data_IF_911342736148
#
_entry.id   IF_911342736148
#
_cell.length_a   1.000
_cell.length_b   1.000
_cell.length_c   1.000
_cell.angle_alpha   90.00
_cell.angle_beta   90.00
_cell.angle_gamma   90.00
#
_symmetry.space_group_name_H-M   'P 1'
#
loop_
_entity.id
_entity.type
_entity.pdbx_description
1 polymer ?
#
# COMPACT_ATOMS: atom_id res chain seq x y z
N UNK A 1 -7.59 31.33 1.21
CA UNK A 1 -5.88 30.23 0.89
C UNK A 1 -5.97 29.45 0.34
N UNK A 2 -4.81 29.53 -0.50
CA UNK A 2 -4.33 28.67 -1.96
C UNK A 2 -4.32 27.20 -1.04
N UNK A 3 -4.86 26.45 -1.19
CA UNK A 3 -4.76 24.86 -0.57
C UNK A 3 -3.97 24.20 -1.77
N UNK A 4 -2.68 23.75 -1.68
CA UNK A 4 -1.90 23.76 -2.75
C UNK A 4 -2.80 22.61 -3.31
N UNK A 5 -2.87 21.19 -3.03
CA UNK A 5 -3.33 20.20 -3.18
C UNK A 5 -5.10 20.18 -3.59
N UNK A 6 -5.72 20.20 -4.51
CA UNK A 6 -6.73 20.29 -4.78
C UNK A 6 -7.87 19.38 -4.99
N UNK A 7 -7.38 17.99 -5.42
CA UNK A 7 -7.92 17.06 -5.12
C UNK A 7 -7.26 15.88 -5.15
N UNK A 8 -7.73 14.61 -4.73
CA UNK A 8 -6.86 12.87 -4.76
C UNK A 8 -7.58 12.08 -5.13
N UNK A 9 -6.86 11.40 -6.30
CA UNK A 9 -7.33 9.99 -6.73
C UNK A 9 -6.56 9.30 -6.03
N UNK A 10 -6.87 7.94 -5.75
CA UNK A 10 -5.98 7.16 -5.56
C UNK A 10 -6.50 5.26 -6.21
N UNK A 11 -5.29 4.43 -6.46
CA UNK A 11 -5.30 3.16 -6.74
C UNK A 11 -4.74 2.19 -6.59
N UNK A 12 -5.75 1.11 -5.91
CA UNK A 12 -5.11 -0.24 -5.28
C UNK A 12 -4.49 0.17 -3.90
N UNK A 13 -4.99 1.00 -3.23
CA UNK A 13 -4.53 1.76 -2.29
C UNK A 13 -3.94 0.98 -1.07
N UNK A 14 -3.15 1.00 -0.29
CA UNK A 14 -2.78 0.41 0.96
C UNK A 14 -2.79 1.96 1.90
N UNK A 15 -3.44 1.43 3.06
CA UNK A 15 -3.26 2.10 4.81
C UNK A 15 -1.99 1.71 5.29
N UNK A 16 -0.21 1.72 4.32
CA UNK A 16 0.27 1.02 4.90
C UNK A 16 -0.01 0.85 7.03
N UNK A 17 -0.09 1.76 7.56
CA UNK A 17 -0.36 1.65 8.85
C UNK A 17 -0.66 0.95 9.52
N UNK A 18 -2.15 0.76 8.86
CA UNK A 18 -3.10 -0.46 9.20
C UNK A 18 -2.47 -1.85 8.73
N UNK A 19 -2.06 -2.10 7.17
CA UNK A 19 -1.08 -3.20 6.87
C UNK A 19 -0.23 -3.44 8.46
N UNK A 20 0.67 -2.59 8.37
CA UNK A 20 1.42 -3.11 9.57
C UNK A 20 0.87 -3.34 11.25
N UNK A 21 -0.10 -2.53 11.65
CA UNK A 21 -0.67 -2.88 13.00
C UNK A 21 -1.31 -3.87 13.20
N UNK A 22 -2.56 -4.23 11.96
CA UNK A 22 -3.73 -4.63 12.55
C UNK A 22 -3.48 -5.80 11.44
N UNK A 23 -2.48 -6.26 10.10
CA UNK A 23 -2.37 -6.96 9.29
C UNK A 23 -3.67 -6.87 8.36
N UNK A 24 -3.75 -7.80 7.06
CA UNK A 24 -5.08 -8.00 6.71
C UNK A 24 -6.36 -8.06 7.16
N UNK A 25 -7.35 -7.90 6.98
CA UNK A 25 -8.46 -8.33 7.87
C UNK A 25 -8.45 -8.76 9.43
N UNK A 26 -7.84 -7.42 9.72
CA UNK A 26 -7.10 -7.53 11.37
C UNK A 26 -6.93 -8.59 11.98
N UNK A 27 -5.75 -9.28 11.14
CA UNK A 27 -5.44 -11.01 11.68
C UNK A 27 -4.43 -10.41 12.67
N UNK A 28 -3.85 -9.84 12.38
CA UNK A 28 -2.97 -9.73 13.74
C UNK A 28 -3.02 -9.63 15.10
N UNK A 29 -2.82 -10.07 15.72
CA UNK A 29 -3.13 -9.55 17.28
C UNK A 29 -2.23 -8.39 18.20
N UNK A 30 -2.71 -8.08 19.09
CA UNK A 30 -1.94 -6.31 20.20
C UNK A 30 -0.50 -7.39 20.52
N UNK A 31 -1.04 -8.49 21.06
CA UNK A 31 0.31 -9.73 21.36
C UNK A 31 1.48 -9.64 20.58
N UNK A 32 1.06 -10.08 19.21
CA UNK A 32 2.24 -10.25 18.07
C UNK A 32 2.48 -8.63 17.47
N UNK A 33 1.81 -8.13 17.98
CA UNK A 33 2.11 -6.67 17.29
C UNK A 33 3.24 -6.13 18.18
N UNK A 34 3.26 -6.15 20.04
CA UNK A 34 4.11 -6.08 20.58
C UNK A 34 5.40 -6.77 20.77
N UNK A 35 4.94 -7.62 20.39
CA UNK A 35 6.09 -8.78 19.79
C UNK A 35 7.72 -8.27 18.42
N UNK A 36 6.55 -7.84 17.62
CA UNK A 36 7.14 -7.21 16.64
C UNK A 36 8.17 -5.86 16.78
N UNK A 37 7.27 -5.01 17.45
CA UNK A 37 8.25 -3.79 18.24
C UNK A 37 8.71 -3.72 19.35
N UNK A 38 9.15 -4.87 20.05
CA UNK A 38 10.25 -5.39 20.73
C UNK A 38 11.60 -5.81 19.79
N UNK A 39 11.24 -6.60 19.26
CA UNK A 39 12.12 -7.31 18.21
C UNK A 39 13.33 -5.97 17.63
N UNK A 40 12.03 -5.19 16.63
CA UNK A 40 12.96 -3.88 16.14
C UNK A 40 13.21 -3.03 17.05
N UNK A 41 12.74 -3.16 17.89
CA UNK A 41 13.78 -1.89 19.16
C UNK A 41 15.04 -3.02 19.35
N UNK A 42 15.13 -3.92 19.68
CA UNK A 42 16.17 -4.89 19.67
C UNK A 42 17.51 -4.56 18.63
N UNK A 43 16.82 -4.98 17.46
CA UNK A 43 17.45 -4.68 16.00
C UNK A 43 18.36 -3.65 16.08
N UNK A 44 17.04 -2.40 16.17
CA UNK A 44 18.12 -0.77 16.24
C UNK A 44 19.07 -0.90 17.62
N UNK A 45 18.88 -1.63 18.23
CA UNK A 45 20.41 -1.47 19.30
C UNK A 45 21.19 -2.14 18.32
N UNK A 46 21.54 -3.63 17.61
CA UNK A 46 22.21 -4.35 17.21
C UNK A 46 23.01 -3.55 16.10
N UNK A 47 22.54 -2.81 14.99
CA UNK A 47 22.39 -2.15 14.50
C UNK A 47 22.71 -0.55 14.66
N UNK A 48 23.17 0.14 15.83
CA UNK A 48 24.18 0.82 16.80
C UNK A 48 25.10 0.42 16.80
N UNK A 49 25.73 -0.89 16.81
CA UNK A 49 26.78 -1.50 17.53
C UNK A 49 27.58 -1.82 16.62
N UNK A 50 26.70 -1.95 15.48
CA UNK A 50 27.90 -2.28 14.06
C UNK A 50 27.01 -3.71 13.48
N UNK A 51 26.21 -4.56 13.90
CA UNK A 51 25.67 -5.92 13.44
C UNK A 51 25.21 -5.22 12.17
N UNK A 52 24.88 -6.70 11.85
CA UNK A 52 24.06 -6.55 10.84
C UNK A 52 22.58 -5.85 9.95
N UNK A 53 21.84 -5.35 9.55
CA UNK A 53 20.70 -5.03 9.40
C UNK A 53 19.81 -5.79 8.81
N UNK A 54 18.73 -6.19 9.51
CA UNK A 54 17.76 -7.52 9.34
C UNK A 54 16.53 -6.15 8.31
N UNK A 55 16.26 -7.39 7.49
CA UNK A 55 14.83 -6.82 6.76
C UNK A 55 13.56 -7.40 7.05
N UNK A 56 12.31 -7.19 6.67
CA UNK A 56 10.99 -7.50 6.96
C UNK A 56 11.04 -8.60 5.77
N UNK A 57 9.41 -9.45 6.08
CA UNK A 57 8.70 -10.02 4.70
C UNK A 57 8.99 -8.68 3.90
N UNK A 58 8.65 -9.20 2.35
CA UNK A 58 8.43 -8.79 1.34
C UNK A 58 7.95 -9.67 0.18
N UNK A 59 8.27 -9.54 -1.19
CA UNK A 59 7.62 -10.41 -2.00
C UNK A 59 8.99 -11.32 -1.87
N UNK A 60 8.08 -13.05 -1.95
CA UNK A 60 8.62 -14.34 -1.83
C UNK A 60 9.86 -13.69 -2.35
N UNK A 61 10.59 -15.08 -2.67
CA UNK A 61 11.42 -15.17 -4.10
C UNK A 61 11.74 -16.39 -4.60
N UNK A 62 10.55 -17.02 -4.47
CA UNK A 62 10.37 -18.55 -4.89
C UNK A 62 8.76 -19.05 -4.69
N UNK A 63 8.71 -19.50 -5.83
CA UNK A 63 6.75 -19.99 -5.56
C UNK A 63 7.04 -21.41 -5.05
N UNK A 64 6.24 -21.47 -4.62
CA UNK A 64 5.92 -23.06 -3.78
C UNK A 64 4.53 -23.65 -3.90
N UNK A 65 4.17 -24.99 -4.27
CA UNK A 65 3.09 -25.17 -4.08
C UNK A 65 1.80 -24.61 -2.62
N UNK A 66 2.40 -23.99 -1.63
CA UNK A 66 1.95 -23.73 -0.32
C UNK A 66 1.58 -21.93 -0.59
N UNK A 67 2.32 -21.30 -0.99
CA UNK A 67 2.66 -19.56 -1.44
C UNK A 67 1.51 -19.50 -1.41
N UNK A 68 0.89 -18.55 -0.50
CA UNK A 68 -0.30 -17.74 -0.64
C UNK A 68 -0.62 -16.88 -1.87
N UNK A 69 -1.92 -16.90 -2.13
CA UNK A 69 -2.44 -16.03 -3.52
C UNK A 69 -1.92 -14.96 -3.61
N UNK A 70 -1.85 -14.05 -2.28
CA UNK A 70 -1.44 -12.52 -2.49
C UNK A 70 0.04 -12.55 -2.68
N UNK A 71 1.04 -13.27 -2.40
CA UNK A 71 2.63 -13.86 -2.48
C UNK A 71 2.74 -13.88 -4.03
N UNK A 72 1.37 -14.90 -4.32
CA UNK A 72 2.09 -15.34 -5.83
C UNK A 72 1.16 -13.70 -6.63
N UNK A 73 0.94 -13.30 -6.31
CA UNK A 73 0.42 -11.65 -7.04
C UNK A 73 1.23 -10.96 -7.25
N UNK A 74 2.23 -10.74 -5.82
CA UNK A 74 3.07 -10.37 -6.30
C UNK A 74 4.40 -10.44 -6.69
N UNK A 75 4.74 -11.44 -6.89
CA UNK A 75 5.79 -12.44 -6.94
C UNK A 75 5.68 -12.67 -8.36
N UNK A 76 4.69 -12.77 -9.55
CA UNK A 76 4.31 -12.61 -10.56
C UNK A 76 4.51 -11.00 -11.34
N UNK A 77 4.68 -9.95 -11.01
CA UNK A 77 5.06 -8.59 -10.74
C UNK A 77 6.40 -8.49 -10.52
N UNK A 78 6.66 -8.27 -8.80
CA UNK A 78 8.32 -7.76 -8.73
C UNK A 78 9.38 -9.06 -9.23
N UNK A 79 8.80 -10.09 -9.59
CA UNK A 79 10.28 -11.32 -9.69
C UNK A 79 9.89 -11.52 -10.58
N UNK A 80 9.53 -11.03 -12.09
CA UNK A 80 9.43 -11.48 -12.93
C UNK A 80 9.36 -10.30 -13.77
N UNK A 81 9.62 -10.25 -15.35
CA UNK A 81 9.55 -9.35 -16.44
C UNK A 81 8.75 -8.55 -16.42
N UNK A 82 7.33 -8.52 -15.74
CA UNK A 82 6.49 -7.86 -15.91
C UNK A 82 6.87 -6.94 -14.85
N UNK A 83 7.23 -6.94 -14.01
CA UNK A 83 7.53 -5.64 -13.52
C UNK A 83 9.05 -5.30 -12.37
N UNK A 84 9.55 -6.60 -12.74
CA UNK A 84 10.99 -6.54 -11.89
C UNK A 84 11.92 -5.53 -12.05
N UNK A 85 12.54 -4.61 -11.50
CA UNK A 85 13.67 -3.45 -11.83
C UNK A 85 14.61 -3.25 -10.06
N UNK A 86 15.43 -3.05 -9.95
CA UNK A 86 16.67 -3.20 -9.34
C UNK A 86 17.24 -2.11 -9.63
N UNK A 87 17.88 -0.81 -9.06
CA UNK A 87 18.74 -0.26 -9.17
C UNK A 87 20.63 -0.77 -9.47
N UNK A 88 20.92 -0.07 -10.35
CA UNK A 88 22.47 -0.87 -9.75
C UNK A 88 23.25 -0.48 -8.72
N UNK A 89 22.59 0.19 -7.86
CA UNK A 89 23.15 0.51 -6.31
C UNK A 89 22.43 -0.52 -5.23
N UNK A 90 21.54 -1.61 -5.51
CA UNK A 90 20.98 -2.07 -4.92
C UNK A 90 20.78 -3.66 -4.89
N UNK A 91 21.05 -4.31 -3.84
CA UNK A 91 20.46 -5.80 -4.26
C UNK A 91 19.30 -5.85 -4.85
N UNK A 92 18.87 -7.07 -5.85
CA UNK A 92 17.52 -7.86 -5.74
C UNK A 92 16.86 -8.55 -4.95
N UNK A 93 18.08 -9.00 -3.71
CA UNK A 93 17.27 -9.93 -2.99
C UNK A 93 16.67 -8.63 -1.71
N UNK A 94 17.08 -7.99 -1.56
CA UNK A 94 16.43 -7.49 -0.82
C UNK A 94 15.14 -6.03 -1.30
N UNK A 95 14.89 -5.91 -2.96
CA UNK A 95 13.93 -4.94 -3.60
C UNK A 95 12.44 -5.83 -2.66
N UNK A 96 11.52 -5.12 -2.26
CA UNK A 96 10.29 -5.08 -1.34
C UNK A 96 10.73 -5.00 -0.19
N UNK A 97 11.83 -5.74 0.29
CA UNK A 97 12.09 -6.20 1.67
C UNK A 97 12.81 -4.51 2.62
N UNK A 98 11.65 -3.92 3.09
CA UNK A 98 11.81 -2.62 3.94
C UNK A 98 13.29 -3.90 5.29
N UNK A 99 13.75 -2.84 5.28
CA UNK A 99 14.45 -3.09 6.98
C UNK A 99 13.90 -3.12 8.38
N UNK A 100 14.10 -4.10 8.83
CA UNK A 100 12.86 -4.39 10.38
C UNK A 100 12.85 -3.21 10.91
N UNK A 101 13.81 -2.28 11.01
CA UNK A 101 14.09 -1.11 11.77
C UNK A 101 12.93 -0.07 11.54
N UNK A 102 12.76 0.01 9.60
CA UNK A 102 12.62 1.21 9.22
C UNK A 102 10.79 0.43 9.45
N UNK A 103 10.49 -0.66 9.25
CA UNK A 103 9.30 -0.59 9.05
C UNK A 103 8.15 -0.56 10.34
N UNK A 104 8.82 -0.81 11.33
CA UNK A 104 8.15 -0.51 12.62
C UNK A 104 7.68 0.92 12.96
N UNK A 105 7.63 1.77 12.04
CA UNK A 105 7.36 2.97 12.22
C UNK A 105 6.25 3.47 11.52
N UNK A 106 5.49 2.39 10.63
CA UNK A 106 4.16 2.44 10.12
C UNK A 106 3.04 1.80 11.43
N UNK A 107 3.65 1.44 12.26
CA UNK A 107 2.79 0.81 13.14
C UNK A 107 2.24 2.31 13.97
N UNK A 108 3.01 3.51 14.02
CA UNK A 108 2.57 4.82 14.23
C UNK A 108 2.21 5.61 13.54
N UNK A 109 2.16 5.40 12.03
CA UNK A 109 1.33 5.71 11.18
C UNK A 109 -0.10 5.67 11.23
N UNK A 110 -0.38 6.98 10.83
CA UNK A 110 -2.31 6.64 10.70
C UNK A 110 -2.58 7.84 9.38
N UNK A 111 -2.33 7.77 8.03
CA UNK A 111 -2.41 8.19 7.02
C UNK A 111 -3.78 8.76 7.23
N UNK A 112 -4.87 8.30 7.70
CA UNK A 112 -6.46 8.38 7.46
C UNK A 112 -6.39 9.39 8.28
N UNK A 113 -6.28 9.80 9.59
CA UNK A 113 -6.32 10.23 10.73
C UNK A 113 -7.19 12.25 9.93
N UNK A 114 -8.02 12.96 10.42
CA UNK A 114 -8.57 13.63 9.59
C UNK A 114 -8.53 13.81 7.87
N UNK A 115 -9.23 12.31 7.33
CA UNK A 115 -9.15 12.20 5.84
C UNK A 115 -10.53 13.42 5.36
N UNK A 116 -11.72 13.38 6.23
CA UNK A 116 -12.70 14.21 6.18
C UNK A 116 -12.35 15.84 5.63
N UNK A 117 -11.49 16.29 6.28
CA UNK A 117 -10.83 17.41 6.14
C UNK A 117 -10.22 17.94 4.82
N UNK A 118 -9.99 16.91 4.02
CA UNK A 118 -10.13 17.14 2.93
C UNK A 118 -11.44 17.93 1.97
N UNK A 119 -12.03 17.49 2.64
CA UNK A 119 -13.62 18.64 2.31
C UNK A 119 -13.04 19.36 2.18
N UNK A 120 -14.06 21.00 1.31
CA UNK A 120 -14.93 19.78 -0.08
C UNK A 120 -14.12 19.67 -1.00
N UNK A 121 -12.67 19.07 -0.76
CA UNK A 121 -12.28 18.95 -2.06
C UNK A 121 -12.34 17.30 -2.68
N UNK A 122 -12.55 17.50 -3.84
CA UNK A 122 -12.96 15.46 -4.13
C UNK A 122 -12.01 14.82 -3.95
N UNK A 123 -12.18 13.45 -3.88
CA UNK A 123 -11.65 12.69 -3.62
C UNK A 123 -11.89 11.18 -4.23
N UNK A 124 -10.97 10.76 -5.08
CA UNK A 124 -11.60 9.49 -6.14
C UNK A 124 -10.64 7.67 -5.73
N UNK A 125 -11.63 7.50 -5.04
CA UNK A 125 -10.73 5.72 -4.80
C UNK A 125 -11.05 4.41 -5.96
N UNK A 126 -10.30 4.35 -6.89
CA UNK A 126 -9.98 3.33 -7.37
C UNK A 126 -9.98 2.30 -6.91
N UNK A 127 -10.30 1.12 -7.09
CA UNK A 127 -9.59 -0.13 -6.53
C UNK A 127 -10.17 -1.87 -7.74
N UNK A 128 -9.65 -2.70 -7.46
CA UNK A 128 -10.13 -3.88 -8.31
C UNK A 128 -11.22 -4.54 -7.35
N UNK A 129 -12.11 -5.38 -7.88
CA UNK A 129 -13.56 -5.70 -6.78
C UNK A 129 -12.59 -7.36 -6.57
N UNK A 130 -11.72 -7.91 -7.04
CA UNK A 130 -10.60 -9.38 -6.53
C UNK A 130 -9.77 -8.70 -5.50
N UNK A 131 -9.30 -7.17 -5.63
CA UNK A 131 -7.93 -6.85 -5.02
C UNK A 131 -8.24 -7.39 -3.28
N UNK A 132 -7.43 -8.41 -2.63
CA UNK A 132 -7.14 -8.35 -1.32
C UNK A 132 -7.10 -6.95 -0.43
N UNK A 133 -6.34 -5.99 -0.77
CA UNK A 133 -6.23 -4.68 -0.55
C UNK A 133 -7.69 -3.55 -0.22
N UNK A 134 -8.60 -4.36 -1.32
CA UNK A 134 -9.60 -3.66 -1.38
C UNK A 134 -10.33 -2.84 -0.01
N UNK A 135 -10.14 -3.85 1.51
CA UNK A 135 -10.59 -3.07 2.64
C UNK A 135 -10.16 -1.52 3.15
N UNK A 136 -8.52 -1.44 2.12
CA UNK A 136 -8.09 -0.08 2.65
C UNK A 136 -9.00 1.05 1.74
N UNK A 137 -9.53 0.89 0.99
CA UNK A 137 -10.44 1.98 -0.12
C UNK A 137 -11.53 1.61 0.45
N UNK A 138 -12.42 0.73 0.94
CA UNK A 138 -13.55 0.90 1.69
C UNK A 138 -13.41 1.55 2.88
N UNK A 139 -12.39 1.45 3.17
CA UNK A 139 -12.10 2.55 5.02
C UNK A 139 -11.83 3.81 4.93
N UNK A 140 -10.98 4.24 3.55
CA UNK A 140 -10.82 5.44 3.28
C UNK A 140 -12.20 5.98 2.68
N UNK A 141 -12.93 5.42 1.73
CA UNK A 141 -14.22 5.97 1.29
C UNK A 141 -15.33 6.08 2.75
N UNK A 142 -15.18 5.17 3.63
CA UNK A 142 -16.03 5.17 4.87
C UNK A 142 -15.87 6.46 5.10
N UNK A 143 -14.71 6.69 5.77
CA UNK A 143 -14.00 8.40 6.24
C UNK A 143 -14.24 9.49 6.21
N UNK A 144 -14.18 9.21 4.90
CA UNK A 144 -14.09 10.31 4.02
C UNK A 144 -15.19 11.21 3.75
N UNK A 145 -15.42 12.74 3.55
CA UNK A 145 -16.67 13.42 3.82
C UNK A 145 -16.63 13.72 2.06
N UNK A 146 -17.83 14.19 2.10
CA UNK A 146 -18.20 14.58 0.38
C UNK A 146 -17.80 15.62 -0.19
N UNK A 147 -16.85 16.00 -1.17
CA UNK A 147 -17.80 14.85 -2.34
C UNK A 147 -16.01 13.97 -2.20
N UNK A 148 -16.91 12.54 -2.58
CA UNK A 148 -15.95 11.46 -2.57
C UNK A 148 -16.91 10.31 -3.66
N UNK A 149 -15.96 9.45 -3.90
CA UNK A 149 -16.20 8.45 -5.04
C UNK A 149 -15.26 6.81 -4.79
N UNK A 150 -16.15 5.87 -5.15
CA UNK A 150 -15.77 4.71 -5.04
C UNK A 150 -15.60 4.08 -6.32
N UNK A 151 -14.90 3.52 -7.21
CA UNK A 151 -15.01 2.70 -8.17
C UNK A 151 -14.11 1.31 -8.04
N UNK A 152 -14.93 0.69 -8.62
CA UNK A 152 -14.62 -0.84 -8.76
C UNK A 152 -14.33 -1.56 -10.25
N UNK A 153 -13.11 -1.62 -10.31
CA UNK A 153 -12.52 -2.15 -11.65
C UNK A 153 -12.86 -3.80 -11.27
N UNK A 154 -13.88 -4.21 -12.24
CA UNK A 154 -14.73 -5.80 -11.87
C UNK A 154 -13.38 -6.52 -12.84
N UNK A 155 -13.28 -7.82 -11.86
CA UNK A 155 -12.03 -9.02 -11.90
C UNK A 155 -10.97 -8.33 -11.59
N UNK A 156 -10.53 -6.87 -11.39
CA UNK A 156 -9.03 -6.69 -11.38
C UNK A 156 -8.41 -7.12 -9.91
N UNK A 157 -7.72 -7.58 -10.12
CA UNK A 157 -6.54 -7.81 -8.45
C UNK A 157 -6.20 -6.87 -7.93
N UNK A 158 -5.02 -6.86 -6.99
CA UNK A 158 -4.18 -5.54 -6.95
C UNK A 158 -2.96 -4.84 -7.66
N UNK A 159 -2.52 -5.79 -7.91
CA UNK A 159 -1.25 -5.74 -8.95
C UNK A 159 -1.29 -5.11 -10.58
N UNK A 160 -2.88 -5.94 -10.90
CA UNK A 160 -3.46 -5.68 -12.36
C UNK A 160 -3.05 -4.13 -12.44
N UNK A 161 -4.06 -3.47 -11.55
CA UNK A 161 -3.72 -2.10 -11.74
C UNK A 161 -2.58 -0.87 -11.64
N UNK A 162 -1.72 -2.07 -11.82
CA UNK A 162 -0.25 -1.53 -11.73
C UNK A 162 0.20 -0.98 -13.21
N UNK A 163 -0.07 -2.05 -13.92
CA UNK A 163 0.52 -2.27 -15.38
C UNK A 163 -0.33 -2.95 -16.70
N UNK A 164 -1.95 -3.25 -16.81
CA UNK A 164 -2.40 -3.69 -17.00
C UNK A 164 -3.68 -2.55 -17.81
N UNK A 165 -3.10 -1.55 -18.36
CA UNK A 165 -3.95 -0.74 -19.16
C UNK A 165 -4.87 -0.62 -19.83
N UNK A 166 -5.46 -1.86 -20.34
CA UNK A 166 -6.86 -2.04 -20.72
C UNK A 166 -7.82 -2.25 -19.08
N UNK A 167 -7.63 -2.37 -18.36
CA UNK A 167 -8.29 -2.72 -16.85
C UNK A 167 -7.84 -1.56 -16.19
N UNK A 168 -6.61 -0.64 -16.45
CA UNK A 168 -6.84 0.88 -15.87
C UNK A 168 -7.96 1.43 -16.32
N UNK A 169 -8.69 2.35 -15.29
CA UNK A 169 -9.85 3.17 -15.84
C UNK A 169 -9.47 4.78 -15.89
N UNK A 170 -8.03 4.97 -17.09
CA UNK A 170 -7.72 6.35 -17.51
C UNK A 170 -8.90 7.48 -18.14
N UNK A 171 -9.58 7.21 -18.45
CA UNK A 171 -10.94 7.93 -18.80
C UNK A 171 -11.73 8.63 -17.59
N UNK A 172 -11.84 7.49 -16.63
CA UNK A 172 -12.08 8.10 -15.02
C UNK A 172 -11.35 8.86 -14.75
N UNK A 173 -10.25 8.39 -14.70
CA UNK A 173 -9.11 9.68 -13.55
C UNK A 173 -9.01 11.06 -14.87
N UNK A 174 -9.14 10.98 -16.06
CA UNK A 174 -9.14 12.10 -16.57
C UNK A 174 -10.03 12.86 -16.92
N UNK A 175 -11.22 12.38 -16.78
CA UNK A 175 -12.33 13.15 -16.13
C UNK A 175 -12.60 13.86 -14.85
N UNK A 176 -12.01 12.96 -13.84
CA UNK A 176 -12.29 13.71 -12.38
C UNK A 176 -11.25 14.41 -12.24
N UNK A 177 -9.65 14.46 -12.85
CA UNK A 177 -8.89 15.73 -12.79
C UNK A 177 -9.34 16.76 -13.47
N UNK A 178 -9.95 16.38 -15.23
CA UNK A 178 -10.17 17.73 -15.70
C UNK A 178 -11.37 18.56 -15.17
N UNK A 179 -12.60 17.75 -14.74
CA UNK A 179 -13.65 18.36 -14.05
C UNK A 179 -13.78 19.46 -12.91
N UNK A 180 -12.58 19.15 -12.54
CA UNK A 180 -12.06 19.96 -10.95
C UNK A 180 -10.92 20.72 -11.51
N UNK A 181 -10.02 21.24 -13.05
CA UNK A 181 -9.55 21.61 -12.78
C UNK A 181 -9.74 23.38 -13.18
N UNK A 182 -11.04 23.58 -13.08
CA UNK A 182 -11.16 25.08 -13.45
C UNK A 182 -10.82 25.86 -12.06
N UNK A 183 -9.73 27.20 -11.99
CA UNK A 183 -9.06 27.92 -11.15
C UNK A 183 -10.42 28.33 -9.85
#
# INVERSE_FOLDING_TARGET
>A
AQRMIKRVATISMYDMGAANRDALNHSLSVEQRKEIIAAAAEQRWAEFEGGEVEYTSGTVHELTADTHPIQREFYDFYRTRRGEFTPASANPQITTHPTLTSNVKFMNFYPFNDIETISPRPMLFIAGDQAHSREFSEDAYKRAAEPKELVWVSGAGHVDLYDRVDLIPFDKLTSFFNQHLSA
#
